data_IF_642883519086
#
_entry.id   IF_642883519086
#
_cell.length_a   1.000
_cell.length_b   1.000
_cell.length_c   1.000
_cell.angle_alpha   90.00
_cell.angle_beta   90.00
_cell.angle_gamma   90.00
#
_symmetry.space_group_name_H-M   'P 1'
#
loop_
_entity.id
_entity.type
_entity.pdbx_description
1 polymer ?
#
# COMPACT_ATOMS: atom_id res chain seq x y z
N UNK A 1 -28.34 9.59 23.60
CA UNK A 1 -27.42 8.86 23.29
C UNK A 1 -26.24 9.28 23.95
N UNK A 2 -25.18 8.51 24.89
CA UNK A 2 -24.40 9.11 25.13
C UNK A 2 -22.86 8.59 24.34
N UNK A 3 -22.52 9.56 23.51
CA UNK A 3 -21.03 9.74 23.40
C UNK A 3 -19.89 8.95 24.30
N UNK A 4 -19.65 7.71 23.29
CA UNK A 4 -18.48 7.09 23.89
C UNK A 4 -17.29 7.55 23.71
N UNK A 5 -17.01 8.14 24.73
CA UNK A 5 -15.35 8.82 24.76
C UNK A 5 -14.60 7.48 24.14
N UNK A 6 -14.29 7.29 22.58
CA UNK A 6 -13.62 6.98 22.51
C UNK A 6 -12.06 7.24 22.47
N UNK A 7 -11.39 7.15 24.01
CA UNK A 7 -9.92 7.49 24.35
C UNK A 7 -9.46 5.94 23.76
N UNK A 8 -8.50 5.80 22.91
CA UNK A 8 -7.92 4.50 22.46
C UNK A 8 -6.57 4.53 23.27
N UNK A 9 -6.51 3.02 23.68
CA UNK A 9 -5.47 2.49 24.82
C UNK A 9 -4.42 2.70 24.44
N UNK A 10 -3.37 3.14 24.93
CA UNK A 10 -2.39 3.99 24.85
C UNK A 10 -1.00 2.88 24.53
N UNK A 11 -1.18 2.11 25.66
CA UNK A 11 -0.45 1.50 25.16
C UNK A 11 -0.28 0.43 24.37
N UNK A 12 -1.59 -0.26 23.50
CA UNK A 12 -0.95 -0.49 21.97
C UNK A 12 -1.23 0.04 21.00
N UNK A 13 -1.70 1.49 21.14
CA UNK A 13 -0.53 2.47 19.98
C UNK A 13 1.58 2.35 20.32
N UNK A 14 1.24 2.42 21.83
CA UNK A 14 2.91 2.71 21.86
C UNK A 14 3.38 0.86 21.38
N UNK A 15 3.11 -0.28 21.19
CA UNK A 15 3.37 -1.54 21.18
C UNK A 15 3.03 -1.79 19.23
N UNK A 16 2.19 -1.00 18.95
CA UNK A 16 1.80 -1.02 17.12
C UNK A 16 2.93 -0.03 16.69
N UNK A 17 3.65 0.63 17.65
CA UNK A 17 4.68 1.89 17.26
C UNK A 17 5.84 1.03 16.93
N UNK A 18 6.23 0.05 18.20
CA UNK A 18 7.22 -0.57 18.47
C UNK A 18 7.06 -1.65 17.23
N UNK A 19 6.29 -2.19 17.04
CA UNK A 19 6.59 -3.29 15.79
C UNK A 19 6.46 -2.53 14.40
N UNK A 20 6.22 -1.58 14.53
CA UNK A 20 6.61 -0.68 12.84
C UNK A 20 7.59 -0.42 12.60
N UNK A 21 8.30 0.32 13.96
CA UNK A 21 10.14 0.48 13.64
C UNK A 21 11.10 -0.88 13.58
N UNK A 22 10.29 -1.92 14.40
CA UNK A 22 11.44 -3.05 14.14
C UNK A 22 11.02 -3.72 12.57
N UNK A 23 9.81 -3.49 11.66
CA UNK A 23 9.49 -4.15 10.53
C UNK A 23 10.02 -3.17 9.28
N UNK A 24 10.54 -1.86 9.74
CA UNK A 24 11.04 -1.04 9.33
C UNK A 24 12.67 -0.89 8.58
N UNK A 25 12.85 -1.56 10.61
CA UNK A 25 14.38 -1.70 10.25
C UNK A 25 15.27 -2.48 9.46
N UNK A 26 13.88 -3.79 9.14
CA UNK A 26 14.46 -5.28 7.88
C UNK A 26 16.13 -6.01 9.11
N UNK A 27 15.85 -5.32 10.54
CA UNK A 27 17.12 -6.10 11.06
C UNK A 27 16.68 -6.13 12.14
N UNK A 28 17.20 -7.28 13.39
CA UNK A 28 17.01 -7.10 14.52
C UNK A 28 17.65 -5.84 15.48
N UNK A 29 16.38 -5.50 16.27
CA UNK A 29 17.29 -4.36 17.22
C UNK A 29 17.05 -4.41 18.55
N UNK A 30 18.30 -3.24 19.12
CA UNK A 30 18.33 -3.47 20.72
C UNK A 30 17.06 -2.91 20.99
N UNK A 31 17.18 -3.06 22.34
CA UNK A 31 16.35 -1.86 23.61
C UNK A 31 16.76 -0.79 23.64
N UNK A 32 17.74 -0.37 23.51
CA UNK A 32 18.45 0.92 23.27
C UNK A 32 18.23 1.73 22.39
N UNK A 33 18.61 1.12 20.80
CA UNK A 33 18.16 1.52 19.23
C UNK A 33 16.57 2.11 19.49
N UNK A 34 15.84 0.82 19.83
CA UNK A 34 14.02 1.00 20.17
C UNK A 34 13.96 2.40 21.21
N UNK A 35 14.05 2.68 22.36
CA UNK A 35 14.12 3.58 23.45
C UNK A 35 14.55 5.26 22.56
N UNK A 36 15.32 5.20 21.77
CA UNK A 36 15.88 6.57 21.35
C UNK A 36 14.92 6.38 20.06
N UNK A 37 14.36 5.51 19.12
CA UNK A 37 13.76 6.24 17.61
C UNK A 37 12.29 6.61 18.02
N UNK A 38 11.84 5.75 19.69
CA UNK A 38 10.65 5.97 20.03
C UNK A 38 10.71 7.01 21.11
N UNK A 39 11.75 7.70 21.87
CA UNK A 39 11.65 8.89 22.81
C UNK A 39 11.33 8.37 23.56
N UNK A 40 11.16 7.31 24.11
CA UNK A 40 10.85 6.70 25.63
C UNK A 40 11.86 5.93 26.50
N UNK A 41 11.22 5.76 27.64
CA UNK A 41 12.66 5.77 28.47
C UNK A 41 12.60 3.83 28.70
N UNK A 42 13.84 3.65 28.47
CA UNK A 42 14.00 2.10 28.33
C UNK A 42 13.29 1.09 29.50
N UNK A 43 12.76 1.69 30.24
CA UNK A 43 11.88 0.79 31.12
C UNK A 43 10.71 0.40 30.89
N UNK A 44 9.99 1.67 29.92
CA UNK A 44 8.69 1.64 29.08
C UNK A 44 8.86 0.64 28.40
N UNK A 45 9.78 0.72 27.01
CA UNK A 45 9.96 0.33 26.70
C UNK A 45 10.26 -1.43 26.98
N UNK A 46 11.44 -1.84 27.46
CA UNK A 46 11.41 -3.07 27.92
C UNK A 46 10.18 -3.72 28.62
N UNK A 47 9.37 -2.76 29.35
CA UNK A 47 7.91 -3.12 29.77
C UNK A 47 6.66 -3.39 28.46
N UNK A 48 6.86 -2.83 27.23
CA UNK A 48 5.97 -3.16 26.11
C UNK A 48 6.80 -4.31 25.49
N UNK A 49 7.88 -4.54 25.42
CA UNK A 49 8.77 -5.38 24.83
C UNK A 49 8.49 -7.21 25.65
N UNK A 50 8.38 -6.55 26.55
CA UNK A 50 8.59 -8.37 27.66
C UNK A 50 6.70 -8.54 27.23
N UNK A 51 6.12 -7.47 27.66
CA UNK A 51 4.73 -8.00 27.15
C UNK A 51 4.05 -8.66 25.96
N UNK A 52 4.77 -8.09 24.73
CA UNK A 52 4.37 -8.40 23.34
C UNK A 52 5.28 -9.77 22.97
N UNK A 53 6.42 -9.92 23.99
CA UNK A 53 7.20 -11.55 23.85
C UNK A 53 6.35 -12.61 24.85
N UNK A 54 5.57 -12.38 25.53
CA UNK A 54 4.71 -13.04 25.96
C UNK A 54 3.86 -13.47 25.28
N UNK A 55 3.17 -12.63 24.60
CA UNK A 55 1.52 -13.13 23.29
C UNK A 55 2.68 -13.86 22.14
N UNK A 56 4.48 -13.72 22.06
CA UNK A 56 4.81 -13.95 20.89
C UNK A 56 4.79 -13.05 19.54
N UNK A 57 4.20 -11.65 19.78
CA UNK A 57 4.42 -11.05 18.84
C UNK A 57 6.23 -10.07 18.48
N UNK A 58 6.57 -10.46 19.27
CA UNK A 58 8.00 -9.65 19.34
C UNK A 58 9.08 -11.37 20.27
N UNK A 59 10.11 -11.89 19.07
CA UNK A 59 10.99 -12.67 19.90
C UNK A 59 12.06 -11.86 19.90
N UNK A 60 13.19 -12.37 21.13
CA UNK A 60 14.71 -11.87 21.56
C UNK A 60 15.30 -12.72 21.43
N UNK A 61 16.06 -12.64 20.69
CA UNK A 61 17.58 -13.36 20.33
C UNK A 61 18.45 -13.25 21.33
N UNK A 62 18.76 -15.02 22.28
CA UNK A 62 19.24 -15.19 23.34
C UNK A 62 20.67 -14.54 23.32
N UNK A 63 21.40 -15.03 22.22
CA UNK A 63 22.86 -14.30 22.23
C UNK A 63 23.10 -13.05 22.06
N UNK A 64 22.23 -12.63 21.54
CA UNK A 64 22.47 -11.01 20.85
C UNK A 64 21.46 -9.63 21.76
N UNK A 65 20.43 -10.25 22.19
CA UNK A 65 19.60 -9.81 23.12
C UNK A 65 18.59 -9.16 22.25
N UNK A 66 19.02 -8.97 21.02
CA UNK A 66 18.13 -7.59 20.33
C UNK A 66 16.98 -8.72 19.96
N UNK A 67 16.06 -7.51 19.34
CA UNK A 67 14.42 -8.07 19.15
C UNK A 67 13.74 -8.11 17.51
N UNK A 68 13.45 -9.16 17.23
CA UNK A 68 12.65 -9.07 15.86
C UNK A 68 11.30 -9.37 16.15
N UNK A 69 10.42 -9.15 14.81
CA UNK A 69 8.96 -9.64 14.94
C UNK A 69 9.14 -10.93 15.17
N UNK A 70 7.93 -11.44 15.92
CA UNK A 70 7.78 -12.82 16.51
C UNK A 70 6.89 -13.04 15.54
N UNK A 71 6.82 -14.85 15.37
CA UNK A 71 6.29 -15.68 14.05
C UNK A 71 4.80 -15.41 14.42
N UNK A 72 3.95 -14.88 15.39
CA UNK A 72 2.59 -15.10 15.87
C UNK A 72 1.81 -13.90 14.74
N UNK A 73 2.64 -12.76 14.31
CA UNK A 73 2.37 -11.56 13.32
C UNK A 73 1.75 -12.58 12.20
N UNK A 74 3.18 -13.51 11.53
CA UNK A 74 2.72 -14.08 10.65
C UNK A 74 1.49 -15.22 10.60
N UNK A 75 0.85 -16.14 11.68
CA UNK A 75 -0.53 -16.21 11.84
C UNK A 75 -1.97 -15.92 12.08
N UNK A 76 -1.32 -14.51 12.43
CA UNK A 76 -2.39 -13.11 12.43
C UNK A 76 -3.02 -12.72 10.90
N UNK A 77 -1.53 -12.23 10.19
CA UNK A 77 -1.73 -12.00 8.65
C UNK A 77 -2.25 -13.09 7.83
N UNK A 78 -1.71 -14.47 8.14
CA UNK A 78 -2.57 -15.62 6.97
C UNK A 78 -3.95 -16.01 7.58
N UNK A 79 -4.35 -14.89 8.57
CA UNK A 79 -6.02 -15.23 9.29
C UNK A 79 -6.63 -14.30 7.93
N UNK A 80 -6.14 -13.03 7.54
CA UNK A 80 -6.65 -12.50 7.03
C UNK A 80 -7.38 -12.86 6.05
N UNK A 81 -8.33 -13.29 6.18
CA UNK A 81 -8.88 -14.30 4.98
C UNK A 81 -9.54 -13.23 3.69
N UNK A 82 -9.84 -12.10 3.51
CA UNK A 82 -10.17 -11.18 2.23
C UNK A 82 -8.94 -11.51 1.21
N UNK A 83 -7.59 -10.63 2.38
CA UNK A 83 -6.68 -10.59 1.45
C UNK A 83 -5.53 -11.94 0.59
N UNK A 84 -5.80 -12.91 1.47
CA UNK A 84 -5.64 -14.34 0.84
C UNK A 84 -6.54 -14.65 -0.20
N UNK A 85 -7.23 -14.33 -0.54
CA UNK A 85 -7.68 -14.94 -2.28
C UNK A 85 -7.65 -14.31 -2.92
N UNK A 86 -7.39 -12.51 -3.22
CA UNK A 86 -7.07 -11.46 -3.78
C UNK A 86 -5.28 -11.99 -4.12
N UNK A 87 -4.82 -12.39 -3.19
CA UNK A 87 -3.59 -12.48 -3.25
C UNK A 87 -2.80 -13.73 -4.44
N UNK A 88 -3.71 -14.64 -3.77
CA UNK A 88 -3.83 -16.12 -4.86
C UNK A 88 -3.87 -16.28 -6.04
N UNK A 89 -4.60 -15.29 -6.79
CA UNK A 89 -5.65 -15.11 -7.67
C UNK A 89 -4.81 -13.87 -8.25
N UNK A 90 -3.80 -13.33 -8.03
CA UNK A 90 -3.53 -12.24 -8.61
C UNK A 90 -1.88 -12.30 -8.79
N UNK A 91 -1.28 -13.60 -8.32
CA UNK A 91 0.40 -13.91 -8.54
C UNK A 91 0.55 -14.37 -9.81
N UNK A 92 -0.20 -14.77 -10.58
CA UNK A 92 0.15 -15.54 -11.88
C UNK A 92 -0.38 -14.06 -12.80
N UNK A 93 -1.74 -13.46 -12.90
CA UNK A 93 -1.93 -12.34 -13.79
C UNK A 93 -0.41 -11.34 -13.58
N UNK A 94 -0.40 -10.82 -12.49
CA UNK A 94 0.89 -9.90 -12.16
C UNK A 94 2.21 -10.02 -12.93
N UNK A 95 2.58 -11.51 -12.96
CA UNK A 95 3.80 -12.14 -13.58
C UNK A 95 3.29 -12.29 -15.03
N UNK A 96 2.40 -12.46 -15.38
CA UNK A 96 1.88 -12.04 -16.89
C UNK A 96 1.91 -10.52 -17.19
N UNK A 97 1.72 -9.99 -16.45
CA UNK A 97 1.67 -7.89 -16.95
C UNK A 97 3.48 -7.74 -16.99
N UNK A 98 4.55 -8.09 -15.72
CA UNK A 98 5.59 -8.20 -15.81
C UNK A 98 6.41 -8.74 -16.75
N UNK A 99 6.20 -10.10 -17.60
CA UNK A 99 6.67 -10.56 -18.75
C UNK A 99 6.46 -10.29 -19.85
N UNK A 100 4.96 -9.36 -20.26
CA UNK A 100 5.00 -8.48 -21.33
C UNK A 100 5.51 -7.00 -21.08
N UNK A 101 5.69 -6.43 -20.29
CA UNK A 101 6.35 -4.93 -20.61
C UNK A 101 7.28 -4.67 -19.91
N UNK A 102 7.84 -5.64 -19.20
CA UNK A 102 9.46 -5.34 -18.26
C UNK A 102 9.39 -4.91 -17.25
N UNK A 103 7.81 -3.99 -16.77
CA UNK A 103 7.48 -3.25 -15.69
C UNK A 103 7.23 -3.95 -14.46
N UNK A 104 7.67 -3.33 -13.12
CA UNK A 104 6.96 -3.92 -12.05
C UNK A 104 5.50 -3.60 -11.49
N UNK A 105 4.50 -4.76 -10.96
CA UNK A 105 2.86 -5.10 -11.25
C UNK A 105 3.16 -5.01 -9.69
N UNK A 106 2.14 -4.61 -9.08
CA UNK A 106 1.92 -4.04 -7.65
C UNK A 106 0.19 -4.42 -7.35
N UNK A 107 0.06 -5.38 -6.75
CA UNK A 107 -1.48 -5.05 -5.98
C UNK A 107 -1.82 -4.17 -4.60
N UNK A 108 -2.56 -3.45 -4.53
CA UNK A 108 -2.73 -2.27 -3.59
C UNK A 108 -4.35 -2.62 -3.24
N UNK A 109 -4.03 -2.36 -1.68
CA UNK A 109 -5.54 -1.28 -0.90
C UNK A 109 -5.07 -0.09 -0.81
N UNK A 110 -6.56 0.56 0.05
CA UNK A 110 -6.53 1.65 0.45
C UNK A 110 -6.38 1.12 2.03
N UNK A 111 -5.52 1.96 2.58
CA UNK A 111 -5.54 1.63 4.11
C UNK A 111 -5.06 3.13 4.96
N UNK A 112 -6.01 3.20 5.90
CA UNK A 112 -5.84 4.62 6.61
C UNK A 112 -5.71 5.90 6.10
N UNK A 113 -6.00 5.80 4.67
CA UNK A 113 -5.97 6.91 3.50
C UNK A 113 -4.50 7.16 2.86
N UNK A 114 -3.55 5.99 3.02
CA UNK A 114 -2.74 5.52 2.31
C UNK A 114 -2.34 4.34 1.28
N UNK A 115 -1.79 3.65 -0.02
CA UNK A 115 -1.75 2.62 -0.46
C UNK A 115 -0.85 2.02 0.51
N UNK A 116 -1.50 0.45 0.41
CA UNK A 116 -1.23 -0.44 1.04
C UNK A 116 -0.43 -1.49 -0.09
N UNK A 117 0.57 -1.92 -0.24
CA UNK A 117 0.80 -3.03 -0.86
C UNK A 117 0.86 -4.23 -0.53
N UNK A 118 0.02 -4.67 -1.17
CA UNK A 118 -0.23 -6.07 -0.41
C UNK A 118 0.60 -7.69 -0.94
N UNK A 119 0.97 -6.98 -2.81
CA UNK A 119 1.48 -8.23 -3.48
C UNK A 119 2.36 -7.68 -4.64
N UNK A 120 3.50 -8.10 -4.92
CA UNK A 120 4.08 -7.62 -6.34
C UNK A 120 4.81 -8.20 -7.04
N UNK A 121 5.36 -8.36 -8.66
CA UNK A 121 5.88 -9.27 -9.24
C UNK A 121 6.86 -7.86 -9.97
N UNK A 122 8.03 -8.65 -9.74
CA UNK A 122 9.03 -7.95 -10.74
C UNK A 122 10.07 -8.50 -11.85
N UNK A 123 10.48 -7.72 -12.69
CA UNK A 123 11.05 -8.46 -14.04
C UNK A 123 12.96 -8.55 -13.38
N UNK A 124 12.72 -9.72 -14.30
CA UNK A 124 14.61 -10.25 -13.99
C UNK A 124 15.43 -9.45 -14.60
N UNK A 125 15.30 -8.08 -14.74
CA UNK A 125 16.14 -6.61 -15.09
C UNK A 125 16.41 -6.40 -14.01
N UNK A 126 17.75 -5.99 -14.09
CA UNK A 126 19.00 -5.40 -13.06
C UNK A 126 18.25 -4.12 -12.60
N UNK A 127 17.77 -3.50 -13.64
CA UNK A 127 17.16 -2.58 -13.65
C UNK A 127 15.23 -1.84 -13.54
N UNK A 128 15.18 -1.77 -12.64
CA UNK A 128 13.68 -1.93 -11.94
C UNK A 128 12.97 -0.92 -10.70
N UNK A 129 11.63 -0.74 -10.69
CA UNK A 129 11.39 0.09 -9.65
C UNK A 129 11.18 -1.36 -8.66
N UNK A 130 11.75 -1.51 -7.19
CA UNK A 130 11.22 -2.43 -6.64
C UNK A 130 9.93 -1.69 -5.42
N UNK A 131 9.20 -2.73 -5.67
CA UNK A 131 7.75 -2.66 -4.67
C UNK A 131 7.83 -3.80 -3.85
N UNK A 132 7.58 -3.29 -2.37
CA UNK A 132 7.70 -4.41 -1.52
C UNK A 132 6.01 -4.28 -0.42
N UNK A 133 5.94 -5.56 -0.20
CA UNK A 133 4.67 -5.83 0.70
C UNK A 133 4.71 -5.32 1.68
N UNK A 134 3.50 -4.94 1.73
CA UNK A 134 3.38 -3.70 3.46
C UNK A 134 3.55 -2.80 3.25
N UNK A 135 4.77 -2.36 2.66
CA UNK A 135 4.83 -0.71 2.61
C UNK A 135 3.63 -0.02 2.12
N UNK A 136 3.39 1.25 2.60
CA UNK A 136 2.82 2.41 2.55
C UNK A 136 3.06 3.59 1.46
N UNK A 137 1.99 3.51 0.46
CA UNK A 137 2.44 5.19 -0.23
C UNK A 137 1.56 6.18 -0.51
N UNK A 138 1.74 7.33 -0.81
CA UNK A 138 1.12 8.55 -0.83
C UNK A 138 -0.27 7.85 -1.69
N UNK A 139 -1.60 8.00 -1.57
CA UNK A 139 -3.06 8.20 -2.14
C UNK A 139 -3.20 8.79 -3.25
N UNK A 140 -2.42 9.90 -2.57
CA UNK A 140 -3.19 11.20 -3.76
C UNK A 140 -2.28 11.62 -5.23
N UNK A 141 -1.11 10.84 -5.27
CA UNK A 141 0.00 10.83 -6.02
C UNK A 141 0.21 10.07 -6.42
N UNK A 142 0.03 8.70 -5.86
CA UNK A 142 0.29 7.49 -7.11
C UNK A 142 -0.84 6.68 -8.10
N UNK A 143 -0.75 6.27 -9.20
CA UNK A 143 -2.10 5.76 -9.75
C UNK A 143 -3.18 4.69 -9.26
N UNK A 144 -2.09 3.80 -8.46
CA UNK A 144 -2.94 3.17 -7.71
C UNK A 144 -3.82 3.68 -6.51
N UNK A 145 -3.08 4.66 -6.00
CA UNK A 145 -4.43 5.68 -4.75
C UNK A 145 -5.30 6.47 -5.29
N UNK A 146 -4.83 6.95 -6.73
CA UNK A 146 -6.04 7.85 -7.36
C UNK A 146 -6.77 6.53 -7.78
N UNK A 147 -6.73 5.67 -8.18
CA UNK A 147 -8.14 4.69 -8.79
C UNK A 147 -8.53 4.01 -7.32
N UNK A 148 -8.12 4.28 -5.99
CA UNK A 148 -8.70 3.78 -4.85
C UNK A 148 -9.21 5.04 -4.11
N UNK A 149 -8.97 6.04 -3.92
CA UNK A 149 -9.62 7.58 -3.79
C UNK A 149 -10.75 7.94 -5.07
N UNK A 150 -11.01 7.29 -6.14
CA UNK A 150 -11.74 8.03 -6.85
C UNK A 150 -13.12 7.18 -6.66
N UNK A 151 -13.26 5.77 -6.43
CA UNK A 151 -14.35 5.25 -5.25
C UNK A 151 -15.36 5.63 -4.77
N UNK A 152 -14.44 6.61 -3.57
CA UNK A 152 -15.16 7.37 -2.38
C UNK A 152 -15.39 8.21 -2.26
N UNK A 153 -16.43 8.78 -1.49
CA UNK A 153 -17.07 10.17 -1.52
C UNK A 153 -16.11 11.11 -1.37
N UNK A 154 -16.64 12.18 -1.79
CA UNK A 154 -15.72 13.52 -2.52
C UNK A 154 -15.42 14.06 -0.50
N UNK A 155 -16.07 14.51 0.61
CA UNK A 155 -15.73 14.55 1.40
C UNK A 155 -15.01 13.66 1.89
N UNK A 156 -14.43 12.42 2.02
CA UNK A 156 -13.57 11.41 2.88
C UNK A 156 -12.20 11.79 1.87
N UNK A 157 -12.17 12.03 0.95
CA UNK A 157 -11.59 12.14 -0.11
C UNK A 157 -10.69 13.31 0.06
N UNK A 158 -11.61 14.52 0.38
CA UNK A 158 -10.76 16.10 1.17
C UNK A 158 -10.17 15.62 2.61
N UNK A 159 -10.90 14.55 3.14
CA UNK A 159 -9.86 14.76 4.86
C UNK A 159 -8.43 13.82 4.07
N UNK A 160 -8.58 12.78 3.23
CA UNK A 160 -7.35 12.10 3.56
C UNK A 160 -6.44 13.23 2.92
N UNK A 161 -6.67 13.91 1.66
CA UNK A 161 -5.73 14.94 1.06
C UNK A 161 -5.41 15.90 2.03
N UNK A 162 -6.02 16.45 3.17
CA UNK A 162 -5.79 17.74 3.99
C UNK A 162 -5.14 17.08 4.93
N UNK A 163 -4.56 15.85 5.17
CA UNK A 163 -4.37 14.68 6.57
C UNK A 163 -2.52 14.40 5.90
N UNK A 164 -2.60 14.16 4.46
CA UNK A 164 -1.53 13.37 3.87
C UNK A 164 -0.97 14.68 2.90
N UNK A 165 -1.50 15.43 2.52
CA UNK A 165 -0.92 15.43 1.05
C UNK A 165 0.31 16.64 1.66
N UNK A 166 1.10 16.47 0.60
CA UNK A 166 2.73 17.06 0.47
C UNK A 166 3.30 17.00 -0.74
N UNK A 167 4.02 18.18 -1.01
CA UNK A 167 4.61 18.41 -2.33
C UNK A 167 5.95 17.00 -2.79
N UNK A 168 5.96 15.90 -2.99
CA UNK A 168 7.22 15.19 -3.87
C UNK A 168 8.35 15.46 -4.84
N UNK A 169 6.96 15.82 -5.51
CA UNK A 169 7.92 16.82 -6.99
C UNK A 169 7.12 17.73 -7.70
N UNK A 170 7.69 19.05 -8.38
CA UNK A 170 7.04 19.53 -9.12
C UNK A 170 5.45 19.27 -9.80
N UNK A 171 5.78 17.67 -9.90
CA UNK A 171 4.23 17.62 -10.49
C UNK A 171 3.11 17.05 -9.82
N UNK A 172 3.65 17.20 -8.22
CA UNK A 172 2.47 16.67 -7.33
C UNK A 172 1.53 17.62 -7.13
N UNK A 173 0.42 16.92 -7.11
CA UNK A 173 -0.80 18.10 -7.18
C UNK A 173 -1.02 18.49 -5.62
N UNK A 174 -1.01 19.68 -5.72
CA UNK A 174 -0.89 19.99 -3.91
C UNK A 174 -2.22 20.88 -3.35
N UNK A 175 -3.46 20.86 -4.42
CA UNK A 175 -4.25 21.46 -4.14
C UNK A 175 -5.33 20.34 -3.79
N UNK A 176 -6.55 20.42 -3.78
CA UNK A 176 -7.88 19.59 -3.62
C UNK A 176 -8.77 19.72 -4.68
N UNK A 177 -8.59 20.97 -5.59
CA UNK A 177 -9.23 21.03 -6.80
C UNK A 177 -8.70 20.33 -7.93
N UNK A 178 -7.46 20.10 -8.19
CA UNK A 178 -6.42 19.14 -9.45
C UNK A 178 -6.68 18.21 -8.97
N UNK A 179 -6.21 17.30 -7.71
CA UNK A 179 -7.04 16.01 -7.35
C UNK A 179 -8.29 15.68 -7.58
N UNK A 180 -9.52 16.20 -7.18
CA UNK A 180 -10.28 16.23 -7.78
C UNK A 180 -10.65 15.88 -9.03
N UNK A 181 -10.41 16.89 -9.95
CA UNK A 181 -10.67 16.81 -11.37
C UNK A 181 -9.79 15.72 -12.19
N UNK A 182 -8.47 15.34 -11.42
CA UNK A 182 -7.88 13.83 -11.93
C UNK A 182 -8.95 12.97 -11.81
N UNK A 183 -9.47 13.12 -10.06
CA UNK A 183 -10.22 11.71 -9.38
C UNK A 183 -11.12 11.53 -10.76
N UNK A 184 -11.83 12.68 -11.08
CA UNK A 184 -13.08 12.54 -12.27
C UNK A 184 -12.66 12.13 -13.74
N UNK A 185 -11.69 12.54 -14.00
CA UNK A 185 -11.35 12.14 -15.06
C UNK A 185 -10.51 10.11 -14.96
N UNK A 186 -10.28 9.91 -14.02
CA UNK A 186 -9.82 8.06 -13.55
C UNK A 186 -11.56 7.53 -13.56
N UNK A 187 -12.43 8.08 -13.24
CA UNK A 187 -13.69 7.48 -13.20
C UNK A 187 -14.35 7.56 -14.20
N UNK A 188 -14.35 8.41 -15.02
CA UNK A 188 -14.60 8.38 -16.52
C UNK A 188 -13.81 7.18 -17.42
N UNK A 189 -12.48 7.14 -17.29
CA UNK A 189 -11.53 6.47 -18.48
C UNK A 189 -11.42 5.00 -17.62
N UNK A 190 -11.97 4.84 -16.62
CA UNK A 190 -11.19 3.70 -15.37
C UNK A 190 -9.90 2.83 -15.20
N UNK A 191 -9.24 4.33 -15.30
CA UNK A 191 -7.59 3.92 -14.87
C UNK A 191 -7.51 5.55 -14.66
N UNK A 192 -6.17 4.81 -13.70
CA UNK A 192 -5.60 6.52 -13.51
C UNK A 192 -4.00 6.18 -13.64
N UNK A 193 -3.18 7.39 -13.88
CA UNK A 193 -1.88 7.70 -14.25
C UNK A 193 -1.17 7.85 -13.62
N UNK A 194 0.05 7.89 -13.48
CA UNK A 194 1.30 8.83 -12.16
C UNK A 194 1.98 9.43 -13.18
N UNK A 195 2.77 10.27 -13.73
CA UNK A 195 3.42 10.94 -14.43
C UNK A 195 4.09 11.88 -13.46
N UNK A 196 5.42 11.40 -12.85
CA UNK A 196 6.60 12.03 -11.83
C UNK A 196 5.87 12.81 -11.03
N UNK A 197 4.73 12.30 -10.19
CA UNK A 197 3.92 12.86 -9.14
C UNK A 197 4.47 12.61 -7.96
N UNK A 198 5.18 10.84 -7.75
CA UNK A 198 5.40 10.66 -6.54
C UNK A 198 7.00 11.04 -6.56
N UNK A 199 7.86 10.62 -7.81
CA UNK A 199 9.14 10.54 -8.22
C UNK A 199 9.40 10.76 -9.36
N UNK A 200 10.20 11.84 -9.82
CA UNK A 200 10.34 12.08 -10.64
C UNK A 200 11.28 10.93 -11.50
N UNK A 201 10.59 11.25 -12.90
CA UNK A 201 11.26 10.33 -13.78
C UNK A 201 10.21 8.58 -13.66
N UNK A 202 10.04 8.60 -12.89
CA UNK A 202 8.77 7.39 -12.62
C UNK A 202 7.49 7.66 -12.90
N UNK A 203 6.99 6.57 -13.67
CA UNK A 203 5.38 6.64 -14.34
C UNK A 203 4.50 5.28 -13.92
N UNK A 204 3.70 5.52 -13.65
CA UNK A 204 2.41 4.36 -13.03
C UNK A 204 1.05 4.32 -13.96
N UNK A 205 0.66 2.74 -14.22
CA UNK A 205 -1.04 3.09 -14.42
C UNK A 205 -1.23 1.65 -13.66
N UNK A 206 -2.79 2.41 -13.25
CA UNK A 206 -3.58 1.29 -12.52
C UNK A 206 -4.66 1.45 -13.10
N UNK A 207 -5.58 0.57 -12.58
CA UNK A 207 -6.96 0.14 -12.54
C UNK A 207 -7.41 -0.35 -11.43
N UNK A 208 -9.22 -0.29 -11.51
CA UNK A 208 -10.02 -1.07 -10.12
C UNK A 208 -9.97 -2.24 -9.95
N UNK A 209 -9.48 -3.05 -9.26
CA UNK A 209 -10.05 -4.45 -8.82
C UNK A 209 -11.70 -4.40 -8.05
N UNK A 210 -12.80 -4.50 -8.92
CA UNK A 210 -13.92 -4.46 -7.52
C UNK A 210 -14.52 -5.90 -7.33
N UNK A 211 -15.13 -5.54 -6.16
CA UNK A 211 -15.18 -6.94 -5.44
C UNK A 211 -17.07 -7.19 -5.97
N UNK A 212 -17.79 -8.49 -5.37
CA UNK A 212 -18.85 -8.77 -6.16
C UNK A 212 -19.81 -7.75 -5.49
N UNK A 213 -19.70 -6.83 -4.32
CA UNK A 213 -20.81 -5.69 -4.56
C UNK A 213 -20.27 -4.49 -5.26
N UNK A 214 -19.47 -4.68 -5.96
CA UNK A 214 -19.46 -3.55 -7.17
C UNK A 214 -18.17 -2.51 -6.72
N UNK A 215 -17.84 -2.56 -5.41
CA UNK A 215 -16.53 -1.95 -4.71
C UNK A 215 -15.68 -1.72 -5.50
N UNK A 216 -14.52 -1.05 -5.50
CA UNK A 216 -13.24 -0.86 -5.41
C UNK A 216 -12.65 -0.86 -3.95
N UNK A 217 -12.24 -2.41 -4.20
CA UNK A 217 -11.41 -2.58 -2.60
C UNK A 217 -10.08 -2.53 -3.61
N UNK A 218 -9.61 -2.94 -4.62
CA UNK A 218 -7.89 -3.28 -4.61
C UNK A 218 -7.84 -2.53 -6.05
N UNK A 219 -6.97 -2.30 -6.21
CA UNK A 219 -5.88 -1.75 -7.17
C UNK A 219 -4.51 -2.41 -7.91
N UNK A 220 -4.89 -2.65 -9.35
CA UNK A 220 -3.72 -3.35 -9.64
C UNK A 220 -2.91 -2.12 -10.63
N UNK A 221 -1.62 -2.06 -10.45
CA UNK A 221 -0.94 -1.34 -10.88
C UNK A 221 0.53 -2.02 -11.80
N UNK A 222 0.76 -1.03 -12.51
CA UNK A 222 2.20 -1.33 -13.17
C UNK A 222 2.96 0.10 -12.73
N UNK A 223 4.02 -0.16 -12.63
CA UNK A 223 5.18 1.16 -12.35
C UNK A 223 6.49 0.85 -13.15
N UNK A 224 7.06 1.97 -13.63
CA UNK A 224 8.14 1.77 -14.35
C UNK A 224 8.99 3.38 -14.85
N UNK A 225 9.50 3.16 -15.48
CA UNK A 225 10.62 4.04 -16.27
C UNK A 225 10.47 4.46 -17.64
N UNK A 226 9.11 4.69 -17.82
CA UNK A 226 8.31 4.73 -19.00
C UNK A 226 8.65 5.82 -19.69
N UNK A 227 9.12 5.68 -20.81
CA UNK A 227 9.89 6.96 -21.07
C UNK A 227 8.75 8.41 -21.36
N UNK A 228 7.31 8.15 -21.87
CA UNK A 228 6.56 9.36 -21.94
C UNK A 228 4.84 8.40 -21.47
N UNK A 229 3.93 9.01 -21.25
CA UNK A 229 2.49 8.32 -20.84
C UNK A 229 1.66 8.43 -21.97
N UNK A 230 2.37 9.14 -23.42
CA UNK A 230 2.10 9.15 -24.60
C UNK A 230 2.14 8.27 -25.89
N UNK A 231 3.24 7.69 -25.13
CA UNK A 231 4.16 6.65 -26.11
C UNK A 231 2.81 5.03 -26.32
N UNK A 232 3.60 4.51 -27.42
CA UNK A 232 2.78 3.44 -27.64
C UNK A 232 2.30 2.04 -26.58
N UNK A 233 4.24 2.17 -26.19
CA UNK A 233 4.96 1.02 -24.97
C UNK A 233 3.58 1.10 -23.90
N UNK A 234 3.73 3.01 -23.17
CA UNK A 234 2.64 3.29 -22.58
C UNK A 234 0.97 2.85 -22.21
N UNK A 235 0.54 3.51 -23.74
CA UNK A 235 -0.82 3.08 -24.02
C UNK A 235 -0.85 1.58 -24.35
N UNK A 236 -0.46 0.28 -24.55
CA UNK A 236 -0.13 -0.96 -24.60
C UNK A 236 -0.23 -1.34 -23.45
N UNK A 237 1.09 -0.93 -22.21
CA UNK A 237 1.11 -0.92 -20.61
C UNK A 237 -0.09 -1.01 -20.01
N UNK A 238 -1.15 0.30 -20.25
CA UNK A 238 -2.68 0.64 -19.83
C UNK A 238 -3.75 -0.59 -20.01
N UNK A 239 -3.80 -0.93 -21.46
CA UNK A 239 -4.51 -1.91 -22.21
C UNK A 239 -4.39 -3.06 -21.14
N UNK A 240 -3.30 -3.68 -21.30
CA UNK A 240 -3.19 -4.53 -20.62
C UNK A 240 -3.45 -4.65 -18.58
N UNK A 241 -3.23 -3.86 -17.88
CA UNK A 241 -3.71 -3.60 -16.92
C UNK A 241 -4.95 -3.32 -16.52
N UNK A 242 -5.64 -2.72 -17.80
CA UNK A 242 -7.17 -2.47 -17.52
C UNK A 242 -8.03 -4.15 -17.93
N UNK A 243 -7.26 -4.61 -18.56
CA UNK A 243 -7.86 -6.02 -18.97
C UNK A 243 -7.49 -6.99 -17.71
N UNK A 244 -6.51 -6.79 -17.33
CA UNK A 244 -5.92 -7.95 -15.95
C UNK A 244 -6.97 -7.56 -14.86
N UNK A 245 -6.78 -6.33 -14.50
CA UNK A 245 -8.02 -6.18 -13.22
C UNK A 245 -9.22 -5.97 -13.02
N UNK A 246 -9.99 -6.42 -14.80
CA UNK A 246 -11.49 -6.76 -15.80
C UNK A 246 -11.47 -8.04 -15.21
N UNK A 247 -10.54 -8.91 -15.12
CA UNK A 247 -10.18 -9.99 -15.35
C UNK A 247 -10.25 -10.56 -13.68
N UNK A 248 -9.18 -10.20 -12.66
CA UNK A 248 -9.35 -10.44 -11.70
C UNK A 248 -10.76 -9.81 -10.76
N UNK A 249 -11.26 -9.03 -11.28
CA UNK A 249 -12.97 -8.58 -10.76
C UNK A 249 -13.72 -9.84 -11.03
N UNK A 250 -13.89 -10.21 -12.27
CA UNK A 250 -14.53 -11.22 -12.64
C UNK A 250 -14.53 -12.49 -11.76
N UNK A 251 -12.86 -13.05 -11.73
CA UNK A 251 -12.81 -13.64 -10.54
C UNK A 251 -13.17 -13.49 -9.43
N UNK A 252 -13.19 -12.65 -9.23
CA UNK A 252 -14.10 -12.25 -7.21
C UNK A 252 -15.35 -11.89 -7.56
N UNK A 253 -16.24 -12.58 -8.73
CA UNK A 253 -17.36 -12.81 -8.35
C UNK A 253 -18.38 -11.49 -8.64
N UNK A 254 -17.66 -10.27 -9.54
CA UNK A 254 -18.14 -9.18 -10.01
C UNK A 254 -18.74 -9.50 -11.08
N UNK A 255 -19.55 -8.43 -11.27
CA UNK A 255 -20.11 -9.08 -12.82
C UNK A 255 -20.83 -7.03 -13.31
N UNK A 256 -20.25 -6.54 -15.00
CA UNK A 256 -20.55 -5.65 -15.30
C UNK A 256 -22.13 -5.45 -15.35
N UNK A 257 -23.42 -4.52 -14.81
CA UNK A 257 -24.47 -4.54 -14.68
C UNK A 257 -24.77 -3.80 -16.34
#
# INVERSE_FOLDING_TARGET
MSERDDNPVRSIQKAAQILDLIAEAKRPLSLTEIAEATGRAKSTVYGLLSSMRSVGFVEQNAETGRYELGVRLFEYGSAVQSTKNILELSREPMRALVTQTNESAALSMLDRGEVLILGHAEPDSSFHIVSETGRHLPSFCTAQGKVLLADLPTASVRRIFETHAQAYTPHTATSFDTLEAELKSVRERGYAIENGEFRVGIRGVAAPVYTHSGTVQYALGLIGMFRRIDSDEFRAATALVVKTAKALSEALGWRMK
#
